data_IF_394724590428
#
_entry.id   IF_394724590428
#
_cell.length_a   1.000
_cell.length_b   1.000
_cell.length_c   1.000
_cell.angle_alpha   90.00
_cell.angle_beta   90.00
_cell.angle_gamma   90.00
#
_symmetry.space_group_name_H-M   'P 1'
#
loop_
_entity.id
_entity.type
_entity.pdbx_description
1 polymer ?
#
# COMPACT_ATOMS: atom_id res chain seq x y z
N UNK A 1 -2.53 22.02 -3.90
CA UNK A 1 -4.07 21.27 -4.60
C UNK A 1 -5.12 20.86 -3.49
N UNK A 2 -6.46 20.88 -3.29
CA UNK A 2 -7.19 20.38 -2.63
C UNK A 2 -7.49 19.34 -3.85
N UNK A 3 -7.05 17.62 -3.14
CA UNK A 3 -7.14 16.79 -3.77
C UNK A 3 -8.64 16.40 -3.55
N UNK A 4 -8.61 15.97 -4.70
CA UNK A 4 -10.35 15.37 -4.87
C UNK A 4 -10.88 14.28 -4.50
N UNK A 5 -11.73 14.20 -2.99
CA UNK A 5 -11.81 13.07 -1.95
C UNK A 5 -12.84 12.42 -2.88
N UNK A 6 -12.49 11.39 -4.16
CA UNK A 6 -12.82 10.13 -5.15
C UNK A 6 -11.90 9.28 -4.74
N UNK A 7 -12.50 8.28 -5.59
CA UNK A 7 -11.86 6.55 -5.37
C UNK A 7 -11.15 6.81 -6.83
N UNK A 8 -9.14 6.25 -6.16
CA UNK A 8 -8.57 6.38 -7.01
C UNK A 8 -8.02 5.16 -7.85
N UNK A 9 -8.55 4.53 -8.73
CA UNK A 9 -7.89 3.26 -9.76
C UNK A 9 -6.55 3.20 -9.42
N UNK A 10 -5.69 2.40 -9.50
CA UNK A 10 -4.43 2.23 -9.53
C UNK A 10 -4.17 1.03 -10.84
N UNK A 11 -3.29 1.90 -12.05
CA UNK A 11 -2.87 1.67 -12.96
C UNK A 11 -1.64 0.85 -13.44
N UNK A 12 -0.93 -0.12 -13.88
CA UNK A 12 0.72 -0.19 -14.20
C UNK A 12 1.81 0.51 -14.57
N UNK A 13 0.79 1.53 -15.58
CA UNK A 13 1.17 2.42 -16.35
C UNK A 13 0.85 3.91 -16.59
N UNK A 14 0.69 4.27 -15.44
CA UNK A 14 -0.19 5.96 -15.36
C UNK A 14 -1.53 5.67 -15.76
N UNK A 15 -2.52 6.60 -15.61
CA UNK A 15 -4.02 6.61 -15.48
C UNK A 15 -3.77 6.35 -17.47
N UNK A 16 -4.60 5.45 -17.93
CA UNK A 16 -5.04 5.58 -19.41
C UNK A 16 -3.73 4.90 -19.89
N UNK A 17 -3.08 4.50 -19.36
CA UNK A 17 -1.69 4.24 -19.86
C UNK A 17 -0.53 5.35 -20.48
N UNK A 18 -0.82 6.82 -19.58
CA UNK A 18 -0.62 7.65 -19.80
C UNK A 18 1.49 8.14 -19.88
N UNK A 19 1.54 6.63 -19.20
CA UNK A 19 2.54 6.58 -18.88
C UNK A 19 3.07 7.61 -17.54
N UNK A 20 4.70 6.92 -17.16
CA UNK A 20 4.79 7.27 -16.14
C UNK A 20 6.36 8.17 -16.38
N UNK A 21 6.83 9.18 -15.43
CA UNK A 21 7.78 10.43 -15.73
C UNK A 21 8.88 10.04 -15.28
N UNK A 22 9.95 10.27 -15.65
CA UNK A 22 11.41 10.33 -15.19
C UNK A 22 11.92 10.51 -14.13
N UNK A 23 12.53 10.19 -12.98
CA UNK A 23 12.88 10.59 -11.99
C UNK A 23 14.35 11.60 -12.42
N UNK A 24 14.19 12.06 -11.45
CA UNK A 24 15.99 12.94 -11.18
C UNK A 24 16.59 11.89 -10.30
N UNK A 25 17.79 11.29 -10.52
CA UNK A 25 18.04 10.54 -9.01
C UNK A 25 19.92 11.47 -8.96
N UNK A 26 19.94 10.73 -8.20
CA UNK A 26 21.52 11.88 -7.53
C UNK A 26 22.37 10.34 -7.14
N UNK A 27 23.61 10.87 -7.62
CA UNK A 27 24.15 9.46 -7.95
C UNK A 27 24.73 8.96 -6.80
N UNK A 28 24.95 9.88 -5.84
CA UNK A 28 25.59 9.55 -3.82
C UNK A 28 24.30 8.27 -3.38
N UNK A 29 23.46 8.00 -4.26
CA UNK A 29 22.04 7.58 -3.48
C UNK A 29 22.27 5.98 -3.95
N UNK A 30 23.19 5.63 -4.94
CA UNK A 30 23.72 4.41 -5.31
C UNK A 30 25.04 3.84 -5.34
N UNK A 31 25.02 2.65 -4.79
CA UNK A 31 26.18 1.79 -5.06
C UNK A 31 26.36 1.17 -6.73
N UNK A 32 25.38 1.09 -7.47
CA UNK A 32 25.43 0.30 -8.60
C UNK A 32 25.96 2.04 -9.63
N UNK A 33 25.88 1.91 -11.09
CA UNK A 33 25.33 2.71 -12.22
C UNK A 33 24.04 3.14 -11.77
N UNK A 34 23.67 4.66 -11.51
CA UNK A 34 22.52 5.38 -12.13
C UNK A 34 21.73 4.25 -12.12
N UNK A 35 20.16 4.24 -11.88
CA UNK A 35 19.37 3.31 -13.05
C UNK A 35 18.59 4.36 -13.63
N UNK A 36 17.55 3.88 -14.59
CA UNK A 36 15.80 4.79 -14.96
C UNK A 36 14.99 4.12 -14.19
N UNK A 37 14.87 5.73 -13.67
CA UNK A 37 13.41 5.18 -12.68
C UNK A 37 12.17 6.29 -13.37
N UNK A 38 10.98 5.49 -13.32
CA UNK A 38 9.86 6.14 -13.62
C UNK A 38 8.69 6.29 -12.28
N UNK A 39 8.03 7.48 -11.86
CA UNK A 39 7.14 7.22 -11.00
C UNK A 39 5.72 8.11 -11.86
N UNK A 40 4.62 7.84 -11.24
CA UNK A 40 3.44 8.29 -11.47
C UNK A 40 2.92 8.17 -9.91
N UNK A 41 2.56 9.53 -9.63
CA UNK A 41 1.98 9.44 -8.29
C UNK A 41 0.59 9.66 -8.38
N UNK A 42 -0.13 8.70 -8.16
CA UNK A 42 -1.89 8.71 -8.09
C UNK A 42 -2.71 9.92 -7.09
N UNK A 43 -1.58 9.68 -5.87
CA UNK A 43 -2.25 10.60 -4.65
C UNK A 43 -1.07 11.06 -3.26
N UNK A 44 -1.14 12.12 -3.33
CA UNK A 44 -0.03 12.90 -2.28
C UNK A 44 -0.25 13.64 -1.40
N UNK A 45 -0.56 13.67 -0.29
CA UNK A 45 -0.39 14.92 1.09
C UNK A 45 1.25 15.32 1.77
N UNK A 46 1.90 15.91 1.27
CA UNK A 46 3.00 16.27 1.53
C UNK A 46 2.93 17.10 3.37
N UNK A 47 2.04 17.48 3.47
CA UNK A 47 1.79 17.93 5.10
C UNK A 47 1.70 16.62 5.78
N UNK A 48 1.24 15.48 5.44
CA UNK A 48 1.03 14.54 6.01
C UNK A 48 2.13 13.03 5.90
N UNK A 49 2.97 13.65 4.76
CA UNK A 49 3.89 12.48 4.18
C UNK A 49 3.45 11.23 3.98
N UNK A 50 1.94 11.29 2.87
CA UNK A 50 1.72 10.39 2.55
C UNK A 50 1.71 10.20 1.14
N UNK A 51 2.03 9.77 0.66
CA UNK A 51 2.25 9.11 -1.24
C UNK A 51 2.07 8.12 -1.90
N UNK A 52 1.09 7.94 -2.76
CA UNK A 52 0.54 6.76 -3.19
C UNK A 52 0.65 6.49 -4.67
N UNK A 53 1.83 5.70 -5.44
CA UNK A 53 1.70 5.87 -6.65
C UNK A 53 2.17 4.40 -7.75
N UNK A 54 2.63 4.58 -8.35
CA UNK A 54 3.52 3.52 -9.32
C UNK A 54 4.72 3.88 -9.32
N UNK A 55 5.76 2.84 -9.53
CA UNK A 55 7.18 2.81 -9.36
C UNK A 55 7.62 2.04 -10.43
N UNK A 56 9.20 2.24 -11.53
CA UNK A 56 9.66 1.45 -11.94
C UNK A 56 10.97 2.02 -11.59
N UNK A 57 12.02 0.56 -12.20
CA UNK A 57 13.52 1.20 -12.09
C UNK A 57 14.35 0.01 -12.88
N UNK A 58 15.40 0.71 -13.48
CA UNK A 58 15.97 -0.99 -14.08
C UNK A 58 17.03 -0.83 -12.86
N UNK A 59 17.84 -2.27 -13.07
CA UNK A 59 19.19 -2.83 -12.48
C UNK A 59 19.65 -1.50 -11.64
N UNK A 60 19.46 -1.83 -10.22
CA UNK A 60 20.00 -1.29 -8.87
C UNK A 60 20.58 -1.53 -8.30
N UNK A 61 21.51 -0.86 -7.23
CA UNK A 61 21.58 -1.28 -5.81
C UNK A 61 21.80 0.42 -5.44
N UNK A 62 20.86 0.06 -4.31
CA UNK A 62 21.43 1.76 -3.50
C UNK A 62 21.85 1.47 -2.53
N UNK A 63 22.35 2.46 -1.54
CA UNK A 63 23.41 2.72 -0.77
C UNK A 63 22.97 2.16 0.83
N UNK A 64 23.23 1.51 1.46
CA UNK A 64 23.35 0.42 2.62
C UNK A 64 23.00 2.14 3.87
N UNK A 65 21.22 2.02 4.42
CA UNK A 65 20.93 3.44 4.97
C UNK A 65 19.50 3.08 5.60
N UNK A 66 19.40 3.95 6.45
CA UNK A 66 17.59 3.68 7.05
C UNK A 66 16.96 4.12 5.76
N UNK A 67 15.61 3.04 5.88
CA UNK A 67 14.62 3.18 4.50
C UNK A 67 13.77 4.81 5.23
N UNK A 68 13.60 5.05 4.00
CA UNK A 68 12.54 6.64 4.63
C UNK A 68 11.21 6.44 4.82
N UNK A 69 10.44 5.89 5.43
CA UNK A 69 9.49 5.75 6.46
C UNK A 69 8.62 4.36 5.72
N UNK A 70 7.53 4.11 6.08
CA UNK A 70 6.40 3.18 5.70
C UNK A 70 6.30 2.80 4.96
N UNK A 71 6.39 1.81 4.19
CA UNK A 71 6.10 1.51 3.18
C UNK A 71 5.29 -0.20 2.70
N UNK A 72 3.90 0.11 2.21
CA UNK A 72 3.35 -0.99 1.27
C UNK A 72 3.83 -1.01 0.23
N UNK A 73 4.37 -1.99 -0.16
CA UNK A 73 4.34 -2.21 -1.79
C UNK A 73 3.77 -3.46 -2.35
N UNK A 74 3.34 -3.57 -3.48
CA UNK A 74 2.84 -4.73 -4.01
C UNK A 74 3.70 -4.83 -5.62
N UNK A 75 4.53 -5.90 -5.51
CA UNK A 75 5.62 -5.92 -6.69
C UNK A 75 4.87 -6.83 -8.03
N UNK A 76 4.63 -6.20 -8.90
CA UNK A 76 3.43 -5.90 -10.53
C UNK A 76 4.57 -7.09 -11.42
N UNK A 77 5.98 -6.63 -11.57
CA UNK A 77 6.93 -6.96 -12.40
C UNK A 77 8.34 -7.31 -11.59
N UNK A 78 9.31 -8.47 -11.95
CA UNK A 78 10.67 -8.36 -11.05
C UNK A 78 10.83 -8.88 -9.91
N UNK A 79 11.77 -8.82 -9.30
CA UNK A 79 11.75 -9.01 -8.05
C UNK A 79 13.28 -8.24 -7.51
N UNK A 80 13.27 -7.99 -6.01
CA UNK A 80 13.82 -7.49 -5.35
C UNK A 80 14.69 -8.27 -4.33
N UNK A 81 15.82 -7.83 -3.70
CA UNK A 81 16.19 -8.30 -2.35
C UNK A 81 16.62 -7.10 -2.07
N UNK A 82 16.29 -7.10 -0.34
CA UNK A 82 16.11 -6.14 0.66
C UNK A 82 17.83 -6.52 1.43
N UNK A 83 18.54 -5.90 1.31
CA UNK A 83 19.64 -6.43 2.22
C UNK A 83 20.03 -5.60 3.63
N UNK A 84 19.95 -6.70 4.59
CA UNK A 84 20.67 -6.18 5.74
C UNK A 84 22.03 -5.89 6.49
N UNK A 85 22.09 -5.59 7.60
CA UNK A 85 23.44 -5.08 7.80
C UNK A 85 24.42 -6.41 7.74
N UNK A 86 24.23 -7.54 8.05
CA UNK A 86 24.33 -9.34 8.13
C UNK A 86 24.91 -9.67 6.46
N UNK A 87 24.37 -8.89 5.63
CA UNK A 87 24.60 -8.90 4.42
C UNK A 87 23.34 -10.38 3.95
N UNK A 88 22.40 -10.48 4.66
CA UNK A 88 21.31 -11.28 4.69
C UNK A 88 20.32 -10.81 3.62
N UNK A 89 20.23 -11.48 2.76
CA UNK A 89 18.92 -10.74 1.28
C UNK A 89 17.66 -11.49 1.41
N UNK A 90 16.17 -10.93 2.00
CA UNK A 90 15.20 -10.85 2.00
C UNK A 90 14.29 -10.88 0.39
N UNK A 91 14.12 -11.73 -0.20
CA UNK A 91 13.77 -11.99 -1.75
C UNK A 91 12.65 -11.80 -2.02
N UNK A 92 12.00 -10.44 -2.54
CA UNK A 92 10.47 -10.66 -2.66
C UNK A 92 10.14 -10.43 -4.27
N UNK A 93 9.85 -11.32 -4.46
CA UNK A 93 9.15 -11.64 -6.12
C UNK A 93 7.84 -11.11 -6.79
N UNK A 94 7.97 -11.00 -8.08
CA UNK A 94 6.83 -10.61 -8.45
C UNK A 94 5.40 -11.47 -7.92
N UNK A 95 4.65 -10.27 -7.52
CA UNK A 95 2.98 -10.59 -7.02
C UNK A 95 2.77 -10.58 -5.62
N UNK A 96 4.40 -11.16 -5.06
CA UNK A 96 4.08 -10.64 -3.65
C UNK A 96 3.83 -9.32 -3.11
N UNK A 97 3.63 -9.07 -1.98
CA UNK A 97 2.98 -7.73 -0.96
C UNK A 97 3.62 -7.72 -0.18
N UNK A 98 4.38 -6.80 0.60
CA UNK A 98 5.51 -6.70 1.74
C UNK A 98 5.34 -5.05 2.21
N UNK A 99 5.50 -4.79 3.42
CA UNK A 99 6.04 -3.32 4.21
C UNK A 99 7.14 -3.54 4.54
N UNK A 100 7.77 -2.61 4.53
CA UNK A 100 9.27 -2.06 5.19
C UNK A 100 8.47 -0.80 5.83
N UNK A 101 9.27 -1.33 7.19
CA UNK A 101 9.86 -0.16 8.53
C UNK A 101 10.53 1.10 8.16
N UNK A 102 9.52 1.85 8.58
CA UNK A 102 10.50 3.62 8.43
C UNK A 102 11.96 2.69 9.58
N UNK A 103 13.55 3.59 8.81
CA UNK A 103 14.42 4.00 9.57
C UNK A 103 15.02 2.34 9.43
N UNK A 104 14.57 1.12 8.90
CA UNK A 104 15.07 0.04 9.51
C UNK A 104 16.73 -0.19 7.77
N UNK A 105 18.02 -0.09 8.83
CA UNK A 105 19.00 -0.21 7.69
C UNK A 105 18.76 -1.22 6.88
N UNK A 106 18.87 -0.85 5.07
CA UNK A 106 18.66 -1.89 4.43
C UNK A 106 19.71 -0.89 3.10
N UNK A 107 19.86 -2.30 2.19
CA UNK A 107 20.09 -1.68 0.85
C UNK A 107 19.10 -2.41 0.06
N UNK A 108 18.50 -1.39 -1.20
CA UNK A 108 17.87 -2.21 -1.84
C UNK A 108 18.63 -2.63 -3.11
N UNK A 109 18.57 -3.99 -3.72
CA UNK A 109 18.99 -4.64 -4.54
C UNK A 109 18.16 -5.22 -5.18
N UNK A 110 18.28 -5.10 -6.93
CA UNK A 110 17.93 -5.85 -7.78
C UNK A 110 18.44 -6.25 -9.24
N UNK A 111 18.64 -6.98 -10.14
CA UNK A 111 18.86 -7.56 -11.04
C UNK A 111 17.53 -7.10 -12.04
N UNK A 112 17.74 -6.59 -13.15
CA UNK A 112 16.71 -6.25 -14.46
C UNK A 112 15.90 -5.14 -13.80
N UNK A 113 14.00 -5.15 -14.66
CA UNK A 113 13.48 -4.50 -14.37
C UNK A 113 12.43 -4.95 -13.28
N UNK A 114 12.01 -3.82 -12.70
CA UNK A 114 10.86 -4.16 -11.63
C UNK A 114 9.91 -3.07 -11.73
N UNK A 115 8.73 -3.39 -11.27
CA UNK A 115 7.05 -2.36 -11.13
C UNK A 115 7.04 -2.55 -10.11
N UNK A 116 6.37 -1.74 -9.27
CA UNK A 116 5.71 -1.95 -8.03
C UNK A 116 4.10 -0.76 -8.30
N UNK A 117 2.96 -0.79 -7.51
CA UNK A 117 2.33 -0.49 -6.47
C UNK A 117 3.17 0.03 -5.24
N UNK A 118 2.96 1.12 -4.93
CA UNK A 118 3.17 1.26 -3.56
C UNK A 118 2.27 2.32 -2.55
N UNK A 119 2.24 2.48 -1.32
CA UNK A 119 2.03 3.30 -0.16
C UNK A 119 2.98 3.64 0.54
N UNK A 120 3.31 4.71 0.53
CA UNK A 120 4.35 5.33 1.69
C UNK A 120 3.81 6.36 2.68
N UNK A 121 4.40 6.51 3.71
CA UNK A 121 4.03 7.16 5.11
C UNK A 121 5.31 7.60 6.03
N UNK A 122 5.42 8.67 5.65
CA UNK A 122 6.55 8.99 6.77
C UNK A 122 6.63 10.59 7.13
N UNK A 123 5.93 10.62 8.25
CA UNK A 123 5.52 11.93 9.02
C UNK A 123 5.99 12.95 9.22
N UNK A 124 6.01 14.53 8.66
CA UNK A 124 7.32 15.09 8.07
C UNK A 124 7.78 16.31 9.93
N UNK A 125 6.58 15.48 10.77
CA UNK A 125 7.05 16.28 11.91
C UNK A 125 7.92 15.35 12.57
N UNK A 126 8.23 14.09 12.47
CA UNK A 126 8.27 13.42 13.47
C UNK A 126 10.02 12.99 13.55
N UNK A 127 11.22 12.86 14.12
CA UNK A 127 12.26 12.23 14.15
C UNK A 127 12.58 10.70 13.76
N UNK A 128 13.17 10.76 12.32
CA UNK A 128 13.93 9.55 11.89
C UNK A 128 14.00 8.43 13.22
N UNK A 129 13.49 7.55 13.32
CA UNK A 129 13.74 6.77 14.70
C UNK A 129 15.26 5.73 14.05
N UNK A 130 15.81 5.51 15.88
CA UNK A 130 17.17 5.35 15.83
C UNK A 130 16.53 3.73 15.56
N UNK A 131 16.44 2.76 14.32
CA UNK A 131 16.56 1.17 14.61
C UNK A 131 17.60 -0.03 14.23
N UNK A 132 17.80 -0.72 14.18
CA UNK A 132 19.18 -1.37 13.80
C UNK A 132 18.02 -3.14 13.29
N UNK A 133 18.98 -3.15 12.03
CA UNK A 133 18.40 -4.91 11.12
C UNK A 133 18.17 -6.28 12.49
N UNK A 134 18.84 -6.00 13.48
CA UNK A 134 18.19 -7.19 14.28
C UNK A 134 16.40 -6.68 14.84
N UNK A 135 15.97 -5.70 14.76
CA UNK A 135 14.96 -5.42 14.78
C UNK A 135 13.84 -5.77 14.15
N UNK A 136 13.76 -6.44 12.83
CA UNK A 136 13.50 -6.85 11.57
C UNK A 136 12.72 -5.66 11.13
N UNK A 137 11.40 -5.29 10.31
CA UNK A 137 11.12 -4.20 9.54
C UNK A 137 10.89 -4.55 7.70
N UNK A 138 10.94 -6.05 7.48
CA UNK A 138 10.51 -6.53 6.18
C UNK A 138 9.40 -6.88 6.32
N UNK A 139 8.37 -7.07 6.08
CA UNK A 139 7.47 -8.09 6.59
C UNK A 139 6.77 -8.51 5.11
N UNK A 140 6.75 -9.68 4.79
CA UNK A 140 6.15 -10.10 3.76
C UNK A 140 4.49 -10.91 3.49
N UNK A 141 3.91 -10.21 2.94
CA UNK A 141 1.82 -10.56 3.61
C UNK A 141 1.64 -12.02 2.72
N UNK A 142 1.68 -13.33 3.58
CA UNK A 142 1.09 -13.92 3.21
C UNK A 142 -0.17 -14.56 2.54
N UNK A 143 -0.78 -14.51 1.64
CA UNK A 143 -2.11 -14.42 1.07
C UNK A 143 -3.19 -15.91 1.76
N UNK A 144 -2.01 -16.89 2.33
CA UNK A 144 -2.68 -18.40 2.85
C UNK A 144 -2.84 -18.84 4.32
N UNK A 145 -2.24 -17.34 5.30
CA UNK A 145 -2.01 -17.01 6.22
C UNK A 145 -3.78 -16.93 7.13
N UNK A 146 -3.94 -17.94 8.05
CA UNK A 146 -5.06 -18.17 8.76
C UNK A 146 -5.56 -16.72 9.33
N UNK A 147 -6.62 -16.33 9.12
CA UNK A 147 -6.89 -15.02 9.59
C UNK A 147 -8.08 -15.30 11.04
N UNK A 148 -8.07 -14.40 11.86
CA UNK A 148 -9.09 -14.56 13.43
C UNK A 148 -10.48 -14.02 12.55
N UNK A 149 -11.51 -14.28 13.14
CA UNK A 149 -12.85 -13.86 13.13
C UNK A 149 -12.85 -12.45 13.47
N UNK A 150 -13.30 -11.67 12.71
CA UNK A 150 -13.87 -10.18 13.29
C UNK A 150 -15.51 -9.91 13.06
N UNK A 151 -15.62 -9.42 14.39
CA UNK A 151 -16.66 -9.18 14.72
C UNK A 151 -17.23 -7.85 14.70
N UNK A 152 -16.52 -6.70 14.22
CA UNK A 152 -16.62 -5.19 13.75
C UNK A 152 -16.98 -5.38 12.09
N UNK A 153 -17.76 -4.47 11.83
CA UNK A 153 -17.89 -3.78 9.96
C UNK A 153 -17.23 -2.64 10.13
N UNK A 154 -17.32 -2.17 11.15
CA UNK A 154 -15.90 -0.43 10.87
C UNK A 154 -15.17 -0.88 9.78
N UNK A 155 -14.63 0.16 8.79
CA UNK A 155 -15.19 1.33 8.93
C UNK A 155 -16.74 1.47 8.27
N UNK A 156 -17.10 0.13 7.78
CA UNK A 156 -18.55 0.23 6.94
C UNK A 156 -20.01 0.37 7.72
N UNK A 157 -20.44 0.89 7.95
CA UNK A 157 -22.17 0.83 8.83
C UNK A 157 -23.18 -0.03 7.63
N UNK A 158 -22.83 -1.32 7.98
CA UNK A 158 -23.99 -2.69 6.69
C UNK A 158 -25.23 -2.24 7.34
N UNK A 159 -25.96 -2.37 6.04
CA UNK A 159 -27.45 -2.64 5.76
C UNK A 159 -27.74 -4.17 6.25
N UNK A 160 -28.73 -4.31 6.89
CA UNK A 160 -29.32 -5.98 7.12
C UNK A 160 -28.30 -6.54 7.83
N UNK A 161 -27.70 -7.87 7.70
CA UNK A 161 -27.16 -8.66 8.71
C UNK A 161 -25.28 -8.46 8.30
N UNK A 162 -25.07 -8.24 9.70
CA UNK A 162 -23.38 -8.41 9.64
C UNK A 162 -22.85 -9.74 8.73
N UNK A 163 -22.19 -9.73 7.34
CA UNK A 163 -21.49 -10.72 6.92
C UNK A 163 -20.23 -11.27 8.13
N UNK A 164 -20.01 -12.84 7.72
CA UNK A 164 -18.76 -13.06 8.09
C UNK A 164 -17.68 -12.75 7.45
N UNK A 165 -17.17 -12.12 8.76
CA UNK A 165 -15.86 -11.19 8.44
C UNK A 165 -14.47 -12.01 8.92
N UNK A 166 -13.28 -11.68 8.16
CA UNK A 166 -11.75 -12.21 9.08
C UNK A 166 -11.11 -11.70 8.80
N UNK A 167 -10.00 -11.61 9.39
CA UNK A 167 -9.04 -10.33 9.28
C UNK A 167 -7.45 -10.60 10.31
N UNK A 168 -6.32 -10.44 9.52
CA UNK A 168 -4.73 -10.36 10.11
C UNK A 168 -4.30 -9.69 9.61
N UNK A 169 -3.61 -9.06 10.63
CA UNK A 169 -3.03 -7.88 10.82
C UNK A 169 -1.49 -8.41 10.65
N UNK A 170 -1.22 -7.97 9.60
CA UNK A 170 0.89 -8.25 9.52
C UNK A 170 1.65 -7.23 10.17
N UNK A 171 1.97 -6.18 9.59
CA UNK A 171 2.42 -5.22 9.81
C UNK A 171 1.46 -4.00 10.89
N UNK A 172 2.09 -2.95 11.33
CA UNK A 172 1.81 -1.78 12.14
C UNK A 172 3.43 -0.96 12.40
N UNK A 173 3.49 -0.05 12.27
CA UNK A 173 3.98 1.11 12.13
C UNK A 173 4.33 1.43 13.53
N UNK A 174 5.46 1.89 14.51
CA UNK A 174 5.18 2.32 15.90
C UNK A 174 4.65 3.34 16.14
N UNK A 175 4.13 4.14 15.65
CA UNK A 175 3.24 5.16 15.92
C UNK A 175 1.75 4.55 15.92
N UNK A 176 1.42 3.24 15.76
CA UNK A 176 0.22 2.75 15.53
C UNK A 176 -1.23 3.32 15.11
N UNK A 177 -0.52 4.19 13.22
CA UNK A 177 -1.27 5.00 13.18
C UNK A 177 -1.01 4.57 11.31
N UNK A 178 -0.17 3.74 11.01
CA UNK A 178 -0.27 3.06 9.60
C UNK A 178 -0.15 1.19 10.03
N UNK A 179 -1.08 0.85 9.61
CA UNK A 179 -1.52 -0.79 9.12
C UNK A 179 -1.46 -1.34 7.99
N UNK A 180 -1.25 -2.31 8.13
CA UNK A 180 -1.86 -3.16 6.72
C UNK A 180 -1.98 -5.07 7.08
N UNK A 181 -2.84 -5.47 6.62
CA UNK A 181 -3.32 -6.67 6.65
C UNK A 181 -4.21 -7.25 5.28
N UNK A 182 -5.03 -8.29 5.90
CA UNK A 182 -5.67 -9.09 5.07
C UNK A 182 -6.93 -9.03 5.79
N UNK A 183 -7.56 -8.59 4.77
CA UNK A 183 -9.39 -8.96 5.13
C UNK A 183 -10.25 -9.44 4.36
N UNK A 184 -11.13 -10.47 4.65
CA UNK A 184 -12.29 -11.11 3.86
C UNK A 184 -13.63 -10.68 4.15
N UNK A 185 -14.54 -10.60 3.22
CA UNK A 185 -15.92 -10.47 3.65
C UNK A 185 -16.58 -11.13 3.12
N UNK A 186 -18.18 -12.20 3.49
CA UNK A 186 -19.13 -12.59 2.72
C UNK A 186 -19.87 -11.06 2.11
N UNK A 187 -20.99 -11.29 1.17
CA UNK A 187 -21.59 -10.07 0.58
C UNK A 187 -22.41 -9.67 1.63
N UNK A 188 -22.12 -8.25 1.43
CA UNK A 188 -22.45 -6.67 2.30
C UNK A 188 -22.84 -5.56 1.54
N UNK A 189 -24.09 -4.67 2.39
CA UNK A 189 -24.23 -3.60 1.45
C UNK A 189 -23.80 -3.02 2.19
N UNK A 190 -23.43 -1.25 2.20
CA UNK A 190 -22.69 -0.52 3.46
C UNK A 190 -24.08 0.82 3.28
N UNK A 191 -23.79 1.47 4.22
CA UNK A 191 -24.76 2.86 4.18
C UNK A 191 -23.41 3.72 3.22
N UNK A 192 -24.09 4.94 2.89
CA UNK A 192 -23.04 5.89 2.22
C UNK A 192 -22.73 6.87 3.10
N UNK A 193 -21.44 7.00 3.09
CA UNK A 193 -20.82 7.53 4.59
C UNK A 193 -19.34 8.40 4.12
N UNK A 194 -19.07 9.15 4.79
CA UNK A 194 -17.60 9.77 4.44
C UNK A 194 -16.76 8.45 4.78
N UNK A 195 -15.55 8.05 4.03
CA UNK A 195 -14.71 7.20 4.58
C UNK A 195 -13.51 7.59 5.83
N UNK A 196 -13.46 7.07 6.68
CA UNK A 196 -12.63 7.80 8.05
C UNK A 196 -11.52 7.55 7.92
N UNK A 197 -10.45 6.43 6.75
CA UNK A 197 -9.18 6.87 6.74
C UNK A 197 -8.29 6.53 5.72
N UNK A 198 -7.37 6.89 5.22
CA UNK A 198 -6.55 6.79 3.76
C UNK A 198 -6.63 5.11 4.11
N UNK A 199 -6.81 4.44 2.59
CA UNK A 199 -6.90 2.84 2.20
C UNK A 199 -6.44 2.85 0.87
N UNK A 200 -5.19 1.95 1.16
CA UNK A 200 -5.51 1.35 -0.03
C UNK A 200 -5.48 0.00 -0.06
N UNK A 201 -6.05 -0.65 -1.10
CA UNK A 201 -5.96 -1.87 -1.70
C UNK A 201 -5.94 -2.46 -2.78
N UNK A 202 -5.64 -3.68 -2.59
CA UNK A 202 -5.02 -5.23 -3.52
C UNK A 202 -5.94 -6.30 -2.97
N UNK A 203 -6.91 -6.18 -4.41
CA UNK A 203 -8.04 -7.22 -4.82
C UNK A 203 -7.16 -8.61 -4.81
N UNK A 204 -7.89 -9.86 -3.59
CA UNK A 204 -7.04 -11.14 -4.28
C UNK A 204 -8.33 -12.03 -4.89
N UNK A 205 -9.30 -11.57 -4.45
CA UNK A 205 -10.42 -12.56 -4.94
C UNK A 205 -11.51 -12.31 -4.20
N UNK A 206 -12.82 -12.57 -5.38
CA UNK A 206 -13.91 -11.33 -5.50
C UNK A 206 -14.15 -9.84 -6.46
N UNK A 207 -14.88 -9.46 -5.98
CA UNK A 207 -14.96 -8.23 -6.40
C UNK A 207 -16.14 -7.47 -6.02
N UNK A 208 -15.90 -6.01 -5.36
CA UNK A 208 -16.48 -5.00 -5.05
C UNK A 208 -16.77 -4.42 -5.88
N UNK A 209 -18.45 -3.42 -5.73
CA UNK A 209 -18.91 -2.24 -6.42
C UNK A 209 -18.65 -1.04 -5.19
N UNK A 210 -17.74 0.25 -5.01
CA UNK A 210 -17.71 1.11 -4.73
C UNK A 210 -18.67 2.11 -5.31
N UNK A 211 -19.88 3.09 -4.67
CA UNK A 211 -19.99 4.07 -5.37
C UNK A 211 -20.12 5.84 -4.53
N UNK A 212 -19.82 6.42 -5.02
CA UNK A 212 -19.31 7.04 -5.03
C UNK A 212 -20.67 8.36 -4.58
N UNK A 213 -20.97 9.24 -3.97
CA UNK A 213 -21.71 10.12 -3.39
C UNK A 213 -22.62 10.78 -4.94
N UNK A 214 -22.00 10.99 -5.82
CA UNK A 214 -22.53 11.46 -7.11
C UNK A 214 -23.14 10.20 -7.67
N UNK A 215 -23.12 9.14 -7.75
CA UNK A 215 -23.64 8.08 -8.35
C UNK A 215 -22.75 6.96 -8.72
N UNK A 216 -21.56 7.62 -8.84
CA UNK A 216 -20.54 7.05 -9.52
C UNK A 216 -19.86 5.53 -9.56
N UNK A 217 -20.08 4.44 -10.00
CA UNK A 217 -19.69 3.24 -9.63
C UNK A 217 -18.22 3.19 -10.20
N UNK A 218 -17.97 2.54 -9.25
CA UNK A 218 -16.52 1.72 -9.09
C UNK A 218 -16.32 -0.07 -9.23
N UNK A 219 -16.05 -0.39 -10.05
CA UNK A 219 -15.82 -1.96 -10.07
C UNK A 219 -14.66 -2.31 -9.68
N UNK A 220 -14.07 -3.09 -8.46
CA UNK A 220 -12.55 -3.84 -8.76
C UNK A 220 -13.16 -5.30 -8.30
N UNK A 221 -12.17 -6.05 -8.99
CA UNK A 221 -11.90 -7.54 -8.99
C UNK A 221 -10.65 -7.80 -8.33
N UNK A 222 -10.06 -9.16 -8.37
CA UNK A 222 -9.19 -10.28 -8.42
C UNK A 222 -8.37 -9.44 -9.19
N UNK A 223 -6.91 -8.80 -9.14
CA UNK A 223 -6.17 -8.60 -9.68
C UNK A 223 -5.84 -6.83 -9.83
N UNK A 224 -7.02 -6.06 -9.18
CA UNK A 224 -6.85 -4.61 -9.24
C UNK A 224 -6.92 -4.19 -7.72
N UNK A 225 -5.94 -3.06 -8.17
CA UNK A 225 -5.63 -1.92 -7.19
C UNK A 225 -6.52 -0.65 -7.35
N UNK A 226 -6.03 -0.06 -5.81
CA UNK A 226 -7.55 1.46 -5.75
C UNK A 226 -6.80 1.58 -4.74
N UNK A 227 -7.10 3.08 -4.14
CA UNK A 227 -6.73 3.94 -2.71
C UNK A 227 -8.17 4.60 -2.92
N UNK A 228 -8.40 4.28 -1.46
CA UNK A 228 -9.52 5.32 -0.98
C UNK A 228 -9.00 6.80 0.26
N UNK A 229 -8.94 8.09 -0.59
CA UNK A 229 -8.83 8.85 0.32
C UNK A 229 -10.20 8.86 1.44
N UNK A 230 -8.92 9.70 2.65
CA UNK A 230 -10.01 9.95 4.12
C UNK A 230 -10.77 11.07 3.51
N UNK A 231 -12.20 10.85 4.17
CA UNK A 231 -13.13 11.91 3.57
C UNK A 231 -13.91 11.60 2.52
N UNK A 232 -14.13 10.75 1.49
CA UNK A 232 -14.98 10.16 0.29
C UNK A 232 -15.98 9.57 0.73
N UNK A 233 -17.10 10.18 0.26
CA UNK A 233 -18.15 9.66 0.43
C UNK A 233 -18.33 8.83 -0.27
N UNK A 234 -18.47 7.28 0.18
CA UNK A 234 -18.78 6.40 -0.55
C UNK A 234 -19.90 4.79 0.22
N UNK A 235 -20.36 4.37 -0.63
CA UNK A 235 -20.91 2.86 -0.08
C UNK A 235 -19.99 1.72 -0.86
N UNK A 236 -20.12 0.44 -0.13
CA UNK A 236 -19.69 -0.50 -0.76
C UNK A 236 -20.88 -1.93 -0.71
N UNK A 237 -20.52 -2.15 -1.70
CA UNK A 237 -21.09 -3.40 -1.81
C UNK A 237 -20.33 -4.90 -2.53
N UNK A 238 -20.82 -6.14 -2.03
CA UNK A 238 -19.96 -7.23 -2.38
C UNK A 238 -21.00 -8.06 -2.32
N UNK A 239 -21.46 -8.75 -3.52
CA UNK A 239 -22.38 -9.35 -3.59
C UNK A 239 -22.58 -10.82 -3.30
N UNK A 240 -20.74 -11.21 -3.38
CA UNK A 240 -20.98 -12.86 -2.37
C UNK A 240 -19.63 -13.16 -1.29
N UNK A 241 -18.37 -12.42 -1.99
CA UNK A 241 -17.45 -12.35 -1.60
C UNK A 241 -16.30 -11.48 -1.85
N UNK A 242 -15.55 -11.24 -1.01
CA UNK A 242 -14.32 -10.35 -1.38
C UNK A 242 -13.06 -10.90 -0.61
N UNK A 243 -11.65 -10.84 -0.88
CA UNK A 243 -10.08 -10.60 -0.02
C UNK A 243 -9.28 -9.90 -0.89
N UNK A 244 -8.99 -9.26 0.47
CA UNK A 244 -7.77 -8.00 0.12
C UNK A 244 -6.52 -8.20 0.81
N UNK A 245 -5.78 -7.60 0.23
CA UNK A 245 -4.57 -6.72 1.33
C UNK A 245 -4.84 -5.72 1.10
N UNK A 246 -4.55 -4.70 2.53
CA UNK A 246 -4.89 -3.35 2.68
C UNK A 246 -3.44 -2.69 2.98
N UNK A 247 -3.71 -1.44 3.31
CA UNK A 247 -2.73 -0.93 4.20
C UNK A 247 -3.58 0.09 4.60
N UNK A 248 -3.75 0.61 5.40
CA UNK A 248 -4.46 1.95 6.23
C UNK A 248 -3.45 2.54 6.90
N UNK A 249 -4.00 4.38 6.46
CA UNK A 249 -3.26 5.24 7.51
C UNK A 249 -4.58 5.96 8.48
N UNK A 250 -4.33 5.59 9.59
CA UNK A 250 -5.20 6.60 10.57
C UNK A 250 -5.14 7.55 11.39
N UNK A 251 -5.28 8.85 11.43
CA UNK A 251 -4.74 9.97 11.62
C UNK A 251 -5.82 10.42 12.59
N UNK A 252 -6.89 9.95 13.15
CA UNK A 252 -8.05 9.60 13.79
C UNK A 252 -7.79 10.32 15.12
N UNK A 253 -6.52 9.99 16.22
CA UNK A 253 -5.90 9.96 17.22
C UNK A 253 -4.75 11.18 17.88
N UNK A 254 -4.79 12.42 16.51
CA UNK A 254 -3.96 13.26 16.62
C UNK A 254 -5.11 14.63 17.06
#
# INVERSE_FOLDING_TARGET
>A
MKTEKKIIRLEPFGPAKTGMQKMHLKPEEFQSKIPVQHIHVYYEDETLGLSVGVWDTTSMQEVFGPYPGNEFMWVLEGQVSMIDGDDNATVIKKGQTFCVRNAIPVSWKQEGFLRKFYMTYADPKAAMPEITSAEGGIVILDAAKNMGKLDSTEPLVVNGEIPLQHEHIFFTNDAKNMLAGMWDSGALDSEMRPFPWYEFVQMLEGAVTITEEDGTPHIFKAGDAFFVPKGTVCSWKIDRYVKKFYAILDLSSE
#
